data_IF_929252600126
#
_entry.id   IF_929252600126
#
_cell.length_a   1.000
_cell.length_b   1.000
_cell.length_c   1.000
_cell.angle_alpha   90.00
_cell.angle_beta   90.00
_cell.angle_gamma   90.00
#
_symmetry.space_group_name_H-M   'P 1'
#
loop_
_entity.id
_entity.type
_entity.pdbx_description
1 polymer ?
#
# COMPACT_ATOMS: atom_id res chain seq x y z
N UNK A 1 2.42 -22.48 12.88
CA UNK A 1 3.54 -22.73 12.32
C UNK A 1 3.89 -22.08 10.74
N UNK A 2 3.28 -22.00 9.90
CA UNK A 2 3.76 -21.60 8.64
C UNK A 2 4.33 -20.12 8.45
N UNK A 3 3.07 -19.31 9.24
CA UNK A 3 3.28 -17.81 9.24
C UNK A 3 4.45 -17.22 10.40
N UNK A 4 4.29 -18.05 11.23
CA UNK A 4 5.38 -17.55 12.00
C UNK A 4 7.47 -17.99 11.67
N UNK A 5 6.99 -18.99 10.40
CA UNK A 5 8.25 -18.85 9.85
C UNK A 5 8.83 -18.06 9.12
N UNK A 6 7.88 -17.59 7.82
CA UNK A 6 7.46 -16.77 7.32
C UNK A 6 8.25 -15.26 7.77
N UNK A 7 7.69 -14.66 8.82
CA UNK A 7 8.50 -13.64 10.11
C UNK A 7 9.41 -13.80 10.27
N UNK A 8 10.13 -14.90 10.53
CA UNK A 8 11.49 -14.93 10.92
C UNK A 8 12.81 -14.22 10.26
N UNK A 9 13.27 -13.56 11.31
CA UNK A 9 14.46 -13.01 10.94
C UNK A 9 15.36 -13.54 9.49
N UNK A 10 15.71 -14.79 9.54
CA UNK A 10 16.30 -14.93 8.70
C UNK A 10 15.67 -14.85 7.01
N UNK A 11 14.25 -15.54 7.13
CA UNK A 11 13.67 -15.76 6.25
C UNK A 11 12.74 -14.46 5.35
N UNK A 12 12.43 -13.41 6.39
CA UNK A 12 12.56 -12.20 5.98
C UNK A 12 13.47 -11.57 4.86
N UNK A 13 14.93 -11.40 5.55
CA UNK A 13 15.96 -11.16 5.08
C UNK A 13 16.11 -11.70 3.62
N UNK A 14 16.08 -12.80 3.72
CA UNK A 14 16.53 -13.68 2.49
C UNK A 14 15.18 -13.77 1.28
N UNK A 15 13.91 -13.27 1.43
CA UNK A 15 12.93 -12.90 0.78
C UNK A 15 12.69 -11.47 0.28
N UNK A 16 13.54 -10.78 1.36
CA UNK A 16 13.98 -9.19 0.91
C UNK A 16 15.07 -8.88 -0.45
N UNK A 17 16.08 -9.94 -0.07
CA UNK A 17 17.27 -9.91 -1.15
C UNK A 17 17.06 -10.65 -2.34
N UNK A 18 15.95 -11.72 -2.49
CA UNK A 18 15.27 -12.18 -3.31
C UNK A 18 14.46 -11.27 -4.49
N UNK A 19 13.56 -10.10 -3.62
CA UNK A 19 12.32 -9.89 -4.25
C UNK A 19 12.26 -8.40 -4.53
N UNK A 20 13.09 -7.89 -3.35
CA UNK A 20 13.10 -6.32 -2.85
C UNK A 20 11.98 -5.99 -2.40
N UNK A 21 11.28 -6.64 -2.00
CA UNK A 21 10.17 -6.27 -1.21
C UNK A 21 10.56 -6.55 0.10
N UNK A 22 9.71 -5.51 1.20
CA UNK A 22 9.83 -5.22 2.30
C UNK A 22 9.83 -6.46 3.49
N UNK A 23 11.28 -6.29 4.03
CA UNK A 23 10.72 -7.97 5.01
C UNK A 23 10.23 -7.26 6.35
N UNK A 24 8.83 -8.16 6.66
CA UNK A 24 8.01 -8.05 7.95
C UNK A 24 8.72 -7.89 9.21
N UNK A 25 9.86 -7.50 9.16
CA UNK A 25 10.44 -7.67 10.78
C UNK A 25 11.47 -6.99 10.60
N UNK A 26 11.49 -5.61 11.88
CA UNK A 26 12.19 -5.04 12.40
C UNK A 26 13.55 -5.72 12.48
N UNK A 27 13.88 -6.57 13.06
CA UNK A 27 15.05 -7.11 13.17
C UNK A 27 16.14 -7.35 12.07
N UNK A 28 15.21 -8.11 10.92
CA UNK A 28 15.60 -8.08 9.23
C UNK A 28 16.31 -6.84 8.82
N UNK A 29 15.27 -5.70 9.17
CA UNK A 29 15.96 -4.42 8.59
C UNK A 29 17.18 -3.64 9.18
N UNK A 30 16.83 -3.92 10.63
CA UNK A 30 18.71 -3.69 11.09
C UNK A 30 19.69 -4.42 10.98
N UNK A 31 19.19 -5.38 10.85
CA UNK A 31 20.60 -6.56 10.23
C UNK A 31 21.09 -6.39 8.84
N UNK A 32 19.68 -5.63 7.61
CA UNK A 32 20.45 -5.59 6.23
C UNK A 32 20.94 -3.82 6.47
N UNK A 33 20.69 -2.73 7.40
CA UNK A 33 21.02 -1.80 7.53
C UNK A 33 23.02 -2.16 8.10
N UNK A 34 23.35 -3.00 9.36
CA UNK A 34 24.47 -3.37 9.42
C UNK A 34 25.31 -3.74 8.85
N UNK A 35 24.88 -4.92 7.99
CA UNK A 35 25.67 -5.43 7.07
C UNK A 35 25.77 -4.77 5.53
N UNK A 36 25.36 -3.40 5.59
CA UNK A 36 25.54 -2.61 4.56
C UNK A 36 24.63 -2.63 2.85
N UNK A 37 23.81 -3.67 3.20
CA UNK A 37 23.13 -3.91 2.16
C UNK A 37 22.48 -3.11 1.32
N UNK A 38 21.87 -1.86 1.91
CA UNK A 38 21.36 -0.86 0.83
C UNK A 38 22.67 -0.21 -0.12
N UNK A 39 23.88 0.02 0.65
CA UNK A 39 24.94 0.74 0.01
C UNK A 39 25.06 0.12 -1.55
N UNK A 40 24.70 -1.02 -2.06
CA UNK A 40 24.95 -1.22 -3.34
C UNK A 40 23.80 -0.68 -3.93
N UNK A 41 22.67 -0.48 -3.68
CA UNK A 41 21.50 0.73 -4.27
C UNK A 41 20.71 0.94 -3.31
N UNK A 42 20.60 2.48 -3.21
CA UNK A 42 19.82 3.19 -2.20
C UNK A 42 18.75 3.50 -2.47
N UNK A 43 18.17 2.92 -4.22
CA UNK A 43 17.20 3.14 -4.25
C UNK A 43 15.58 2.11 -3.16
N UNK A 44 16.58 1.11 -2.95
CA UNK A 44 15.65 -0.10 -1.74
C UNK A 44 15.86 1.03 -0.42
N UNK A 45 16.58 1.70 -0.14
CA UNK A 45 16.63 2.48 1.10
C UNK A 45 15.79 3.71 1.36
N UNK A 46 15.58 4.58 -0.01
CA UNK A 46 14.53 5.39 -0.03
C UNK A 46 12.89 4.91 0.26
N UNK A 47 12.92 4.05 -0.25
CA UNK A 47 11.40 3.09 -0.34
C UNK A 47 11.39 2.83 1.55
N UNK A 48 12.26 2.09 2.34
CA UNK A 48 12.17 1.96 3.36
C UNK A 48 12.01 3.50 4.29
N UNK A 49 12.43 4.42 3.99
CA UNK A 49 12.94 5.55 4.69
C UNK A 49 11.02 6.39 4.27
N UNK A 50 11.12 6.38 3.04
CA UNK A 50 9.29 6.79 2.70
C UNK A 50 8.12 6.43 3.48
N UNK A 51 8.46 4.94 4.05
CA UNK A 51 7.48 4.41 4.88
C UNK A 51 7.75 4.39 6.28
N UNK A 52 8.78 4.72 7.19
CA UNK A 52 9.60 4.81 8.32
C UNK A 52 9.32 6.56 8.51
N UNK A 53 9.40 7.02 7.77
CA UNK A 53 9.44 8.49 7.77
C UNK A 53 7.77 8.94 7.78
N UNK A 54 7.33 8.43 7.16
CA UNK A 54 5.82 8.75 7.00
C UNK A 54 5.08 9.07 8.26
N UNK A 55 3.80 9.79 7.11
CA UNK A 55 2.96 10.52 9.20
C UNK A 55 2.40 9.20 9.17
N UNK A 56 1.98 9.13 10.76
CA UNK A 56 1.08 8.57 11.82
C UNK A 56 0.67 9.17 12.63
N UNK A 57 0.44 10.32 12.33
CA UNK A 57 -0.80 11.42 13.29
C UNK A 57 -2.05 11.21 13.48
N UNK A 58 -2.64 10.10 12.13
CA UNK A 58 -3.85 10.02 12.24
C UNK A 58 -4.00 8.47 11.96
N UNK A 59 -5.25 7.98 12.23
CA UNK A 59 -5.92 6.51 11.63
C UNK A 59 -5.99 5.92 10.33
N UNK A 60 -6.41 7.36 9.62
CA UNK A 60 -6.17 7.87 8.00
C UNK A 60 -5.15 7.43 7.57
N UNK A 61 -3.98 7.61 8.03
CA UNK A 61 -2.18 7.62 7.90
C UNK A 61 -1.92 6.31 7.71
N UNK A 62 -2.65 5.23 8.76
CA UNK A 62 -1.98 3.69 8.43
C UNK A 62 -2.22 2.65 7.86
N UNK A 63 -2.99 2.99 6.61
CA UNK A 63 -3.83 2.33 5.37
C UNK A 63 -4.80 2.52 5.24
N UNK A 64 -5.41 1.94 4.26
CA UNK A 64 -6.61 2.14 3.90
C UNK A 64 -7.27 0.86 4.01
N UNK A 65 -8.91 1.18 4.46
CA UNK A 65 -9.87 -0.34 5.49
C UNK A 65 -11.00 -0.53 4.27
N UNK A 66 -11.30 -0.40 3.65
CA UNK A 66 -12.51 -0.60 2.81
C UNK A 66 -13.01 -2.39 2.13
N UNK A 67 -14.63 -2.58 2.58
CA UNK A 67 -14.53 -3.62 2.53
C UNK A 67 -14.75 -3.65 0.19
N UNK A 68 -15.23 -3.20 -0.51
CA UNK A 68 -15.23 -2.98 -1.91
C UNK A 68 -13.64 -2.67 -2.44
N UNK A 69 -12.76 -2.74 -2.01
CA UNK A 69 -11.39 -2.30 -2.39
C UNK A 69 -11.05 -2.16 -3.09
N UNK A 70 -11.39 -3.26 -4.37
CA UNK A 70 -10.87 -4.03 -5.26
C UNK A 70 -11.04 -3.46 -6.23
N UNK A 71 -12.48 -3.35 -6.29
CA UNK A 71 -13.44 -2.24 -7.25
C UNK A 71 -13.79 -1.40 -6.97
N UNK A 72 -13.65 -0.86 -6.28
CA UNK A 72 -13.15 0.83 -6.05
C UNK A 72 -11.82 0.98 -6.55
N UNK A 73 -11.19 0.69 -6.32
CA UNK A 73 -9.46 1.08 -7.53
C UNK A 73 -9.82 1.04 -8.96
N UNK A 74 -10.45 0.03 -9.29
CA UNK A 74 -10.60 -0.06 -10.80
C UNK A 74 -11.84 0.81 -11.22
N UNK A 75 -12.49 1.81 -10.17
CA UNK A 75 -13.25 3.01 -10.60
C UNK A 75 -12.51 3.99 -10.66
N UNK A 76 -12.02 4.32 -9.41
CA UNK A 76 -10.65 4.69 -9.30
C UNK A 76 -9.73 5.35 -10.55
N UNK A 77 -9.36 4.13 -10.60
CA UNK A 77 -8.45 4.18 -12.01
C UNK A 77 -8.82 4.68 -13.51
N UNK A 78 -10.43 4.26 -13.94
CA UNK A 78 -11.11 4.22 -14.92
C UNK A 78 -10.71 6.14 -14.80
N UNK A 79 -11.43 6.31 -13.71
CA UNK A 79 -11.66 7.89 -13.36
C UNK A 79 -10.62 9.09 -13.97
N UNK A 80 -9.64 8.75 -13.29
CA UNK A 80 -8.17 9.18 -13.37
C UNK A 80 -7.42 9.09 -14.55
N UNK A 81 -7.85 8.27 -15.23
CA UNK A 81 -7.28 7.68 -16.92
C UNK A 81 -8.32 8.76 -17.94
N UNK A 82 -9.42 8.60 -17.53
CA UNK A 82 -10.46 10.08 -17.89
C UNK A 82 -9.52 11.47 -18.02
N UNK A 83 -9.53 11.98 -16.77
CA UNK A 83 -8.54 13.00 -16.16
C UNK A 83 -7.42 13.31 -17.57
N UNK A 84 -6.55 12.04 -17.15
CA UNK A 84 -5.03 11.97 -17.66
C UNK A 84 -5.34 12.27 -19.58
N UNK A 85 -6.24 11.43 -20.32
CA UNK A 85 -7.05 11.95 -21.28
C UNK A 85 -7.88 13.46 -21.45
N UNK A 86 -7.62 14.54 -20.53
CA UNK A 86 -8.19 15.61 -20.94
C UNK A 86 -10.02 14.95 -21.15
N UNK A 87 -10.56 14.26 -21.00
CA UNK A 87 -12.40 13.99 -20.62
C UNK A 87 -12.71 14.31 -20.04
N UNK A 88 -12.07 14.70 -18.91
CA UNK A 88 -12.48 15.02 -17.32
C UNK A 88 -12.01 16.03 -16.54
N UNK A 89 -12.21 17.32 -15.81
CA UNK A 89 -10.84 17.98 -15.39
C UNK A 89 -10.76 17.22 -13.93
N UNK A 90 -9.53 17.13 -13.54
CA UNK A 90 -9.37 16.76 -12.33
C UNK A 90 -10.18 16.21 -11.28
N UNK A 91 -10.95 18.08 -10.80
CA UNK A 91 -11.94 17.75 -9.86
C UNK A 91 -13.42 16.62 -10.39
N UNK A 92 -13.43 16.73 -11.59
CA UNK A 92 -15.17 16.22 -11.76
C UNK A 92 -14.65 14.74 -12.37
N UNK A 93 -13.46 14.15 -11.98
CA UNK A 93 -13.24 12.50 -12.10
C UNK A 93 -12.52 12.26 -10.59
N UNK A 94 -12.20 13.24 -9.96
CA UNK A 94 -12.66 12.75 -8.74
C UNK A 94 -13.97 12.45 -8.26
N UNK A 95 -14.63 13.59 -8.30
CA UNK A 95 -16.02 13.34 -7.99
C UNK A 95 -16.71 12.05 -8.57
N UNK A 96 -16.44 11.73 -9.99
CA UNK A 96 -17.17 10.69 -10.67
C UNK A 96 -16.47 9.44 -9.60
N UNK A 97 -15.54 9.22 -9.26
CA UNK A 97 -14.86 7.97 -8.66
C UNK A 97 -15.27 8.43 -7.15
N UNK A 98 -15.81 9.05 -6.86
CA UNK A 98 -16.28 9.04 -5.41
C UNK A 98 -17.39 8.61 -5.48
N UNK A 99 -18.59 9.28 -6.31
CA UNK A 99 -19.68 8.93 -6.27
C UNK A 99 -20.13 7.72 -6.18
N UNK A 100 -19.05 6.64 -7.44
CA UNK A 100 -19.32 5.42 -7.27
C UNK A 100 -18.36 4.39 -6.67
N UNK A 101 -17.86 5.19 -6.05
CA UNK A 101 -17.13 4.16 -4.69
C UNK A 101 -17.94 4.37 -3.83
N UNK A 102 -18.74 5.41 -3.21
CA UNK A 102 -19.65 5.46 -2.37
C UNK A 102 -21.08 4.54 -2.74
N UNK A 103 -21.15 4.09 -3.78
CA UNK A 103 -22.26 3.39 -3.70
C UNK A 103 -21.58 1.99 -3.40
N UNK A 104 -20.97 1.48 -4.06
CA UNK A 104 -20.23 0.41 -3.60
C UNK A 104 -20.30 0.06 -2.04
N UNK A 105 -19.83 0.87 -1.70
CA UNK A 105 -19.65 1.33 -0.27
C UNK A 105 -20.88 0.94 0.41
N UNK A 106 -21.75 1.54 -0.04
CA UNK A 106 -23.28 1.52 0.59
C UNK A 106 -23.63 -0.18 0.58
N UNK A 107 -23.46 -0.50 -0.54
CA UNK A 107 -24.05 -2.01 -1.04
C UNK A 107 -23.43 -2.83 -0.15
N UNK A 108 -22.04 -2.65 0.34
CA UNK A 108 -21.27 -3.66 1.02
C UNK A 108 -21.83 -3.45 2.60
N UNK A 109 -22.37 -1.95 2.83
CA UNK A 109 -22.60 -2.34 4.24
C UNK A 109 -23.98 -2.73 4.38
N UNK A 110 -25.21 -2.55 3.46
CA UNK A 110 -26.01 -3.15 3.29
C UNK A 110 -26.27 -4.80 3.74
N UNK A 111 -25.24 -5.34 2.31
CA UNK A 111 -25.22 -6.72 2.60
C UNK A 111 -24.45 -7.48 4.54
N UNK A 112 -23.48 -6.38 4.48
CA UNK A 112 -22.46 -6.74 5.32
C UNK A 112 -21.96 -6.05 6.61
N UNK A 113 -23.24 -4.63 6.83
CA UNK A 113 -22.61 -3.89 7.81
C UNK A 113 -23.59 -4.63 9.38
N UNK A 114 -22.92 -4.40 10.33
CA UNK A 114 -23.55 -5.04 11.49
C UNK A 114 -24.30 -3.80 12.57
#
# INVERSE_FOLDING_TARGET
EFLKYTGQKDIAIQWHKGTGYFPVSGAALKTLLDEGWFSADQAFLTAFLQILSGRRDTAASTGVRLGPFVAMREIFVSSLEKSLAGQLSPKDALNEAEEKMNLLLKDYLELYGK
#
